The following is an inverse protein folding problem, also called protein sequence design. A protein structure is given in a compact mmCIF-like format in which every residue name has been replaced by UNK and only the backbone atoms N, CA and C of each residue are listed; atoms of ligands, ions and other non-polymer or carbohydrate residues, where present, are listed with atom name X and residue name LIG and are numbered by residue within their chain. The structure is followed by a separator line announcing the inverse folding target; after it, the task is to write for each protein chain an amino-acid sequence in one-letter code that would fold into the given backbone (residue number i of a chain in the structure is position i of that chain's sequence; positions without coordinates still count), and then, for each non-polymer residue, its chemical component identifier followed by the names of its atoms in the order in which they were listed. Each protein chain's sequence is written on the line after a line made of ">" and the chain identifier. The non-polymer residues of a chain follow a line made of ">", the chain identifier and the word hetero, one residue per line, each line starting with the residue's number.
data_IF_586434780931
#
_entry.id   IF_586434780931
#
_cell.length_a   1.000
_cell.length_b   1.000
_cell.length_c   1.000
_cell.angle_alpha   90.00
_cell.angle_beta   90.00
_cell.angle_gamma   90.00
#
_symmetry.space_group_name_H-M   'P 1'
#
loop_
_entity.id
_entity.type
_entity.pdbx_description
1 polymer ?
#
# COMPACT_ATOMS: atom_id res chain seq x y z
N UNK A 1 51.79 15.59 20.15
CA UNK A 1 52.33 14.37 18.91
C UNK A 1 51.66 13.28 19.10
N UNK A 2 50.70 13.52 20.12
CA UNK A 2 49.94 12.03 20.76
C UNK A 2 48.22 11.95 20.57
N UNK A 3 47.69 13.19 20.68
CA UNK A 3 46.44 13.18 20.03
C UNK A 3 45.84 12.99 18.72
N UNK A 4 46.83 12.77 17.68
CA UNK A 4 46.11 12.39 16.31
C UNK A 4 46.12 11.13 16.28
N UNK A 5 46.29 9.96 16.72
CA UNK A 5 46.66 8.60 16.67
C UNK A 5 45.34 7.86 17.72
N UNK A 6 44.66 8.58 18.86
CA UNK A 6 43.55 8.62 19.30
C UNK A 6 42.34 8.57 18.68
N UNK A 7 41.73 9.72 18.47
CA UNK A 7 40.64 9.88 16.86
C UNK A 7 40.56 8.56 15.70
N UNK A 8 42.18 8.56 15.10
CA UNK A 8 41.96 7.74 14.24
C UNK A 8 41.62 5.68 14.76
N UNK A 9 42.03 5.45 15.74
CA UNK A 9 41.36 4.03 16.47
C UNK A 9 40.43 4.30 16.85
N UNK A 10 39.82 5.39 17.68
CA UNK A 10 38.19 5.67 18.11
C UNK A 10 37.38 5.50 16.47
N UNK A 11 38.03 6.18 15.47
CA UNK A 11 36.90 5.95 14.56
C UNK A 11 36.96 4.71 13.48
N UNK A 12 38.21 4.01 13.56
CA UNK A 12 38.04 2.66 13.49
C UNK A 12 37.26 1.58 13.59
N UNK A 13 37.28 1.68 15.43
CA UNK A 13 36.78 1.10 16.18
C UNK A 13 35.45 1.04 15.77
N UNK A 14 34.55 2.10 16.04
CA UNK A 14 32.87 2.49 15.72
C UNK A 14 32.76 2.17 14.73
N UNK A 15 33.16 2.52 13.82
CA UNK A 15 33.13 1.68 12.10
C UNK A 15 33.00 0.65 11.97
N UNK A 16 33.87 -0.58 12.33
CA UNK A 16 33.88 -2.19 13.16
C UNK A 16 32.43 -2.74 13.43
N UNK A 17 31.90 -1.86 14.54
CA UNK A 17 31.20 -2.19 15.18
C UNK A 17 29.70 -2.04 14.75
N UNK A 18 29.85 -0.30 13.90
CA UNK A 18 28.34 -0.45 12.90
C UNK A 18 28.21 -1.24 11.88
N UNK A 19 29.69 -2.13 10.92
CA UNK A 19 29.90 -2.67 10.01
C UNK A 19 29.08 -3.99 10.54
N UNK A 20 29.43 -4.46 11.63
CA UNK A 20 29.03 -5.81 12.51
C UNK A 20 27.61 -6.16 12.46
N UNK A 21 27.52 -4.76 13.09
CA UNK A 21 25.29 -4.84 13.44
C UNK A 21 24.48 -4.87 12.34
N UNK A 22 25.12 -3.75 11.19
CA UNK A 22 24.39 -3.57 9.56
C UNK A 22 25.21 -5.04 9.10
N UNK A 23 25.61 -5.52 9.22
CA UNK A 23 25.71 -7.31 8.36
C UNK A 23 25.09 -7.92 8.55
N UNK A 24 24.66 -8.36 10.48
CA UNK A 24 23.75 -9.16 10.87
C UNK A 24 22.33 -8.61 10.40
N UNK A 25 21.63 -7.24 11.11
CA UNK A 25 20.31 -6.92 10.27
C UNK A 25 20.26 -7.11 9.05
N UNK A 26 21.12 -6.73 7.91
CA UNK A 26 21.05 -6.90 6.40
C UNK A 26 21.06 -8.12 6.06
N UNK A 27 21.60 -9.72 7.05
CA UNK A 27 21.29 -10.97 6.52
C UNK A 27 19.54 -11.15 6.99
N UNK A 28 19.48 -11.31 8.57
CA UNK A 28 18.48 -11.60 9.02
C UNK A 28 17.40 -10.66 8.98
N UNK A 29 17.29 -9.78 8.74
CA UNK A 29 16.32 -8.68 8.51
C UNK A 29 15.35 -9.03 7.29
N UNK A 30 16.05 -9.21 6.04
CA UNK A 30 15.12 -9.45 4.44
C UNK A 30 14.36 -10.96 5.09
N UNK A 31 15.50 -12.09 5.45
CA UNK A 31 14.67 -12.92 5.90
C UNK A 31 13.72 -13.52 6.34
N UNK A 32 13.36 -12.65 7.58
CA UNK A 32 12.04 -12.27 8.39
C UNK A 32 10.98 -11.70 7.35
N UNK A 33 11.32 -10.70 6.98
CA UNK A 33 10.43 -9.62 5.74
C UNK A 33 9.88 -10.66 4.87
N UNK A 34 11.08 -11.65 4.42
CA UNK A 34 10.32 -12.14 3.14
C UNK A 34 9.48 -13.36 3.63
N UNK A 35 10.00 -14.43 4.98
CA UNK A 35 8.96 -15.58 5.45
C UNK A 35 7.51 -14.67 5.65
N UNK A 36 7.39 -13.78 6.28
CA UNK A 36 6.23 -13.00 7.10
C UNK A 36 5.58 -12.58 5.74
N UNK A 37 6.60 -11.91 5.21
CA UNK A 37 5.66 -11.48 3.97
C UNK A 37 5.10 -11.98 2.96
N UNK A 38 5.42 -13.08 2.29
CA UNK A 38 4.92 -14.55 1.69
C UNK A 38 3.91 -15.10 2.54
N UNK A 39 3.94 -15.03 3.50
CA UNK A 39 2.99 -15.65 4.47
C UNK A 39 1.59 -14.50 4.35
N UNK A 40 2.06 -13.78 4.67
CA UNK A 40 0.56 -12.48 4.76
C UNK A 40 0.18 -12.70 3.04
N UNK A 41 0.97 -12.36 2.52
CA UNK A 41 0.55 -12.44 0.62
C UNK A 41 -0.67 -13.51 0.49
N UNK A 42 0.13 -14.83 0.87
CA UNK A 42 -0.76 -16.13 1.38
C UNK A 42 -2.00 -16.14 1.66
N UNK A 43 -2.18 -15.41 2.54
CA UNK A 43 -3.70 -15.20 3.19
C UNK A 43 -4.48 -14.29 2.91
N UNK A 44 -3.96 -13.25 2.48
CA UNK A 44 -4.64 -11.93 2.11
C UNK A 44 -5.27 -12.69 0.05
N UNK A 45 -4.13 -13.45 -0.47
CA UNK A 45 -4.56 -14.19 -1.63
C UNK A 45 -6.06 -15.16 -1.14
N UNK A 46 -5.90 -15.81 -0.31
CA UNK A 46 -6.94 -16.96 -0.23
C UNK A 46 -7.97 -15.98 0.48
N UNK A 47 -7.84 -15.40 1.37
CA UNK A 47 -8.97 -14.71 1.75
C UNK A 47 -9.57 -13.77 0.55
N UNK A 48 -9.14 -13.03 -0.43
CA UNK A 48 -9.63 -12.15 -1.08
C UNK A 48 -10.72 -13.19 -2.28
N UNK A 49 -10.05 -14.38 -2.33
CA UNK A 49 -10.77 -15.07 -3.36
C UNK A 49 -11.61 -16.57 -2.87
N UNK A 50 -12.68 -15.72 -2.07
CA UNK A 50 -13.60 -16.57 -0.90
C UNK A 50 -14.78 -15.59 -2.17
N UNK A 51 -15.21 -16.49 -2.52
CA UNK A 51 -16.88 -16.47 -3.47
C UNK A 51 -17.70 -15.27 -3.09
N UNK A 52 -17.86 -14.76 -1.36
CA UNK A 52 -18.35 -14.00 -0.77
C UNK A 52 -17.62 -12.40 -1.44
N UNK A 53 -16.31 -12.65 -1.30
CA UNK A 53 -15.32 -11.39 -1.66
C UNK A 53 -15.63 -10.44 -3.00
N UNK A 54 -15.46 -11.70 -3.98
CA UNK A 54 -14.88 -11.46 -5.30
C UNK A 54 -15.86 -10.45 -6.33
N UNK A 55 -16.87 -10.08 -5.60
CA UNK A 55 -18.36 -9.18 -6.07
C UNK A 55 -17.68 -8.13 -5.67
N UNK A 56 -16.94 -7.80 -4.56
CA UNK A 56 -17.02 -6.33 -4.07
C UNK A 56 -15.47 -5.88 -5.17
N UNK A 57 -15.90 -4.31 -5.74
CA UNK A 57 -14.85 -3.85 -6.42
C UNK A 57 -13.52 -3.66 -5.14
N UNK A 58 -14.07 -3.22 -4.29
CA UNK A 58 -12.80 -2.97 -2.83
C UNK A 58 -11.62 -4.16 -3.07
N UNK A 59 -12.72 -5.44 -2.77
CA UNK A 59 -11.71 -6.72 -2.45
C UNK A 59 -10.77 -7.08 -3.43
N UNK A 60 -11.39 -6.60 -5.07
CA UNK A 60 -10.95 -6.78 -5.97
C UNK A 60 -9.46 -5.74 -6.05
N UNK A 61 -9.11 -4.56 -5.77
CA UNK A 61 -8.43 -3.87 -5.85
C UNK A 61 -7.44 -4.51 -4.78
N UNK A 62 -7.73 -4.85 -3.43
CA UNK A 62 -6.63 -5.71 -2.58
C UNK A 62 -5.88 -6.68 -3.10
N UNK A 63 -6.85 -7.70 -3.38
CA UNK A 63 -6.39 -9.18 -3.96
C UNK A 63 -5.20 -8.24 -4.87
N UNK A 64 -5.72 -7.53 -6.07
CA UNK A 64 -4.37 -6.90 -7.28
C UNK A 64 -3.33 -6.55 -6.39
N UNK A 65 -3.44 -5.48 -5.21
CA UNK A 65 -2.73 -5.51 -4.79
C UNK A 65 -1.27 -6.11 -4.00
N UNK A 66 -2.40 -7.43 -3.12
CA UNK A 66 -1.32 -8.21 -2.94
C UNK A 66 -0.73 -9.23 -3.53
N UNK A 67 -1.23 -9.55 -4.89
CA UNK A 67 -0.14 -10.04 -6.13
C UNK A 67 0.89 -9.42 -6.40
N UNK A 68 0.66 -7.69 -6.62
CA UNK A 68 1.95 -7.06 -7.09
C UNK A 68 2.83 -6.84 -5.52
N UNK A 69 2.81 -7.04 -4.40
CA UNK A 69 3.23 -6.82 -3.29
C UNK A 69 4.27 -8.44 -3.08
N UNK A 70 3.32 -9.56 -3.18
CA UNK A 70 4.21 -10.44 -3.65
C UNK A 70 5.68 -10.80 -4.57
N UNK A 71 4.90 -10.06 -5.61
CA UNK A 71 6.10 -10.09 -7.05
C UNK A 71 7.05 -9.37 -6.51
N UNK A 72 7.06 -8.26 -5.60
CA UNK A 72 8.07 -7.26 -5.35
C UNK A 72 8.60 -7.32 -3.89
N UNK A 73 8.12 -8.81 -3.37
CA UNK A 73 8.66 -9.43 -2.28
C UNK A 73 9.85 -10.17 -2.95
N UNK A 74 9.38 -11.26 -3.87
CA UNK A 74 9.68 -12.46 -4.12
C UNK A 74 11.24 -11.74 -5.47
N UNK A 75 10.48 -10.50 -6.08
CA UNK A 75 12.11 -10.09 -7.03
C UNK A 75 12.65 -9.51 -6.33
N UNK A 76 12.63 -8.40 -5.63
CA UNK A 76 13.88 -7.02 -4.48
C UNK A 76 14.47 -7.75 -3.54
N UNK A 77 13.67 -8.26 -2.86
CA UNK A 77 14.50 -9.46 -1.52
C UNK A 77 15.29 -10.33 -2.28
N UNK A 78 14.95 -11.32 -3.54
CA UNK A 78 15.73 -12.47 -3.63
C UNK A 78 16.53 -11.86 -4.02
N UNK A 79 16.33 -10.74 -5.08
CA UNK A 79 17.48 -10.34 -5.76
C UNK A 79 19.09 -9.57 -4.84
N UNK A 80 18.45 -8.91 -3.42
CA UNK A 80 19.25 -8.43 -2.43
C UNK A 80 19.74 -9.29 -1.92
N UNK A 81 19.12 -10.48 -1.64
CA UNK A 81 20.20 -11.68 -0.62
C UNK A 81 21.07 -12.33 -1.90
N UNK A 82 20.49 -12.45 -2.96
CA UNK A 82 21.62 -13.32 -4.16
C UNK A 82 22.87 -12.49 -4.58
N UNK A 83 22.76 -11.04 -4.14
CA UNK A 83 23.63 -10.04 -4.63
C UNK A 83 24.22 -10.03 -3.26
N UNK A 84 24.07 -9.95 -2.08
CA UNK A 84 24.49 -9.19 -0.50
C UNK A 84 25.43 -10.48 -0.07
N UNK A 85 24.79 -12.12 -0.51
CA UNK A 85 25.00 -13.50 0.76
C UNK A 85 25.48 -14.45 -0.35
N UNK A 86 25.07 -14.43 -1.91
CA UNK A 86 25.40 -16.02 -2.73
C UNK A 86 26.59 -14.70 -3.38
N UNK A 87 27.14 -13.79 -3.66
CA UNK A 87 28.23 -13.16 -4.23
C UNK A 87 28.23 -13.25 -5.37
N UNK A 88 26.62 -13.02 -6.19
CA UNK A 88 26.23 -12.67 -7.32
C UNK A 88 26.77 -11.47 -8.03
N UNK A 89 27.25 -11.66 -9.00
CA UNK A 89 27.68 -9.97 -9.47
C UNK A 89 26.88 -9.88 -10.49
N UNK A 90 25.90 -10.20 -10.52
CA UNK A 90 25.04 -9.86 -11.94
C UNK A 90 24.29 -8.20 -11.65
N UNK A 91 24.00 -8.32 -10.96
CA UNK A 91 24.12 -6.77 -10.62
C UNK A 91 24.55 -5.44 -10.55
N UNK A 92 26.43 -5.96 -10.41
CA UNK A 92 27.83 -5.28 -11.09
C UNK A 92 28.25 -5.64 -12.15
N UNK A 93 27.54 -6.36 -12.95
CA UNK A 93 28.13 -7.00 -14.21
C UNK A 93 27.33 -6.48 -15.70
N UNK A 94 25.82 -6.71 -15.60
CA UNK A 94 24.99 -6.59 -16.24
C UNK A 94 24.34 -5.22 -16.55
N UNK A 95 24.25 -3.86 -16.97
CA UNK A 95 23.65 -2.92 -16.86
C UNK A 95 22.39 -2.84 -17.25
N UNK A 96 21.51 -4.15 -17.84
CA UNK A 96 20.63 -4.02 -17.88
C UNK A 96 19.38 -4.94 -16.72
N UNK A 97 20.38 -5.25 -16.28
CA UNK A 97 20.08 -6.15 -14.83
C UNK A 97 19.97 -4.86 -14.01
N UNK A 98 20.81 -4.37 -13.49
CA UNK A 98 20.79 -3.12 -12.71
C UNK A 98 19.64 -2.17 -12.55
N UNK A 99 19.28 -1.93 -14.06
CA UNK A 99 18.75 -1.14 -14.23
C UNK A 99 16.94 -1.55 -14.26
N UNK A 100 16.95 -2.53 -14.83
CA UNK A 100 15.26 -3.40 -14.69
C UNK A 100 15.07 -3.72 -13.18
N UNK A 101 16.16 -4.03 -12.50
CA UNK A 101 16.13 -4.53 -11.03
C UNK A 101 15.58 -3.06 -10.12
N UNK A 102 16.26 -2.32 -10.32
CA UNK A 102 15.82 -0.68 -9.56
C UNK A 102 15.06 -0.66 -10.13
N UNK A 103 13.66 -0.58 -11.21
CA UNK A 103 13.14 -0.11 -12.11
C UNK A 103 11.66 -0.88 -11.11
N UNK A 104 11.80 -2.19 -10.96
CA UNK A 104 10.63 -3.25 -10.71
C UNK A 104 10.58 -3.32 -9.22
N UNK A 105 11.75 -2.87 -8.05
CA UNK A 105 11.68 -2.65 -6.93
C UNK A 105 10.80 -1.16 -6.62
N UNK A 106 10.63 -0.32 -7.70
CA UNK A 106 10.42 0.98 -7.26
C UNK A 106 8.84 0.59 -7.87
N UNK A 107 8.42 0.32 -8.97
CA UNK A 107 7.23 0.20 -9.59
C UNK A 107 6.14 -0.65 -9.30
N UNK A 108 7.04 -1.60 -8.68
CA UNK A 108 5.86 -2.81 -8.62
C UNK A 108 5.02 -2.44 -6.72
N UNK A 109 5.96 -1.80 -5.77
CA UNK A 109 5.07 -1.22 -4.74
C UNK A 109 4.13 -0.57 -4.88
N UNK A 110 4.74 0.45 -5.65
CA UNK A 110 3.73 1.83 -6.52
C UNK A 110 2.80 1.51 -6.46
N UNK A 111 2.41 0.43 -7.66
CA UNK A 111 1.37 0.09 -8.58
C UNK A 111 0.57 -0.51 -6.94
N UNK A 112 0.90 -1.27 -5.61
CA UNK A 112 0.19 -1.89 -5.26
C UNK A 112 -0.49 -1.21 -4.09
N UNK A 113 0.41 -0.11 -3.67
CA UNK A 113 0.06 1.41 -2.99
C UNK A 113 -1.10 2.14 -3.44
N UNK A 114 -0.64 2.55 -4.82
CA UNK A 114 -2.22 3.21 -6.03
C UNK A 114 -3.09 2.32 -5.48
N UNK A 115 -3.12 1.00 -5.30
CA UNK A 115 -4.59 0.07 -6.06
C UNK A 115 -4.97 -0.14 -4.36
N UNK A 116 -4.39 0.30 -3.32
CA UNK A 116 -4.48 0.14 -1.75
C UNK A 116 -5.36 1.32 -1.58
N UNK A 117 -4.69 2.19 -2.44
CA UNK A 117 -5.61 4.19 -2.53
C UNK A 117 -6.82 3.77 -3.21
N UNK A 118 -6.94 3.26 -4.49
CA UNK A 118 -8.45 3.17 -5.50
C UNK A 118 -9.07 2.41 -4.22
N UNK A 119 -8.90 1.34 -3.27
CA UNK A 119 -9.84 0.31 -2.24
C UNK A 119 -10.35 1.27 -1.72
N UNK A 120 -9.23 2.59 -0.99
CA UNK A 120 -9.86 3.32 0.13
C UNK A 120 -10.97 4.62 -0.46
N UNK A 121 -10.49 5.05 -2.09
CA UNK A 121 -11.52 5.77 -2.58
C UNK A 121 -12.98 4.84 -2.95
N UNK A 122 -12.59 3.89 -3.58
CA UNK A 122 -13.78 3.13 -3.76
C UNK A 122 -14.67 2.64 -2.48
N UNK A 123 -14.28 2.46 -1.27
CA UNK A 123 -14.96 2.32 -0.34
C UNK A 123 -15.82 3.17 0.27
N UNK A 124 -14.93 4.80 0.11
CA UNK A 124 -15.24 5.77 0.51
C UNK A 124 -16.86 5.88 -0.74
N UNK A 125 -16.78 5.58 -1.61
CA UNK A 125 -17.94 5.87 -3.03
C UNK A 125 -19.03 5.25 -2.47
N UNK A 126 -18.66 3.76 -2.10
CA UNK A 126 -19.37 2.51 -1.54
C UNK A 126 -20.39 3.48 -0.51
N UNK A 127 -19.42 3.91 0.60
CA UNK A 127 -20.10 4.07 1.82
C UNK A 127 -21.50 5.97 1.88
N UNK A 128 -20.83 6.87 0.13
CA UNK A 128 -21.74 7.17 0.11
C UNK A 128 -23.18 7.51 0.30
N UNK A 129 -23.71 8.47 0.79
CA UNK A 129 -25.66 8.44 0.29
C UNK A 129 -26.07 8.78 -1.28
N UNK A 130 -25.08 9.32 -1.64
CA UNK A 130 -25.55 9.65 -3.37
C UNK A 130 -25.17 8.32 -3.65
N UNK A 131 -26.70 8.35 -4.79
CA UNK A 131 -26.69 7.41 -5.31
C UNK A 131 -25.57 7.39 -6.56
N UNK A 132 -25.31 8.82 -6.92
CA UNK A 132 -24.13 8.96 -8.47
C UNK A 132 -23.20 8.44 -7.42
N UNK A 133 -22.64 8.41 -6.65
CA UNK A 133 -21.26 8.63 -6.53
C UNK A 133 -21.36 6.78 -5.84
N UNK A 134 -22.36 6.14 -5.05
CA UNK A 134 -22.27 4.85 -5.43
C UNK A 134 -22.40 3.58 -6.49
N UNK A 135 -22.95 4.46 -7.17
CA UNK A 135 -22.79 3.58 -8.81
C UNK A 135 -21.56 3.69 -8.98
N UNK A 136 -20.03 4.13 -9.18
CA UNK A 136 -18.96 4.19 -9.17
C UNK A 136 -18.84 3.25 -8.67
N UNK A 137 -19.06 2.78 -7.80
CA UNK A 137 -17.87 1.74 -6.62
C UNK A 137 -18.60 0.46 -7.59
N UNK A 138 -18.69 0.48 -8.96
CA UNK A 138 -18.61 -1.17 -9.81
C UNK A 138 -17.30 -1.71 -10.06
N UNK A 139 -17.60 -3.17 -10.18
CA UNK A 139 -16.24 -3.79 -10.69
C UNK A 139 -16.04 -3.94 -11.79
N UNK A 140 -16.64 -3.37 -13.05
CA UNK A 140 -16.44 -2.73 -14.49
C UNK A 140 -15.41 -1.97 -14.04
N UNK A 141 -15.56 -0.62 -13.23
CA UNK A 141 -15.22 0.72 -13.17
C UNK A 141 -13.40 0.07 -12.75
N UNK A 142 -13.46 -0.87 -11.33
CA UNK A 142 -12.68 -1.39 -10.96
C UNK A 142 -11.82 -2.01 -11.77
N UNK A 143 -11.86 -2.69 -12.72
CA UNK A 143 -11.10 -3.18 -13.84
C UNK A 143 -10.06 -2.03 -14.63
N UNK A 144 -11.19 -0.62 -14.92
CA UNK A 144 -10.56 -0.07 -15.92
C UNK A 144 -9.95 0.67 -15.04
N UNK A 145 -9.86 1.28 -13.49
CA UNK A 145 -8.80 1.76 -12.81
C UNK A 145 -7.85 1.15 -12.29
N UNK A 146 -7.65 -0.26 -12.19
CA UNK A 146 -6.52 -0.87 -11.75
C UNK A 146 -5.72 -1.05 -12.93
N UNK A 147 -5.91 -1.17 -14.42
CA UNK A 147 -5.44 -0.85 -15.69
C UNK A 147 -4.64 0.39 -15.74
N UNK A 148 -5.17 1.21 -15.49
CA UNK A 148 -5.19 2.88 -15.46
C UNK A 148 -3.67 2.58 -14.08
N UNK A 149 -3.80 2.34 -13.19
CA UNK A 149 -3.04 2.36 -12.37
C UNK A 149 -1.67 1.55 -12.49
N UNK A 150 -2.15 0.74 -13.44
CA UNK A 150 -0.66 0.16 -13.82
C UNK A 150 -0.19 0.88 -14.20
N UNK A 151 -0.52 1.36 -15.54
CA UNK A 151 -0.06 2.05 -16.70
C UNK A 151 0.60 3.08 -16.64
N UNK A 152 0.28 3.82 -15.66
CA UNK A 152 0.51 5.18 -14.50
C UNK A 152 1.78 4.76 -13.71
N UNK A 153 1.56 3.81 -12.98
CA UNK A 153 2.80 3.46 -12.37
C UNK A 153 3.79 2.81 -13.27
N UNK A 154 3.67 2.33 -14.09
CA UNK A 154 4.93 2.04 -15.28
C UNK A 154 5.47 3.50 -16.16
N UNK A 155 4.73 4.32 -16.24
CA UNK A 155 5.54 4.76 -17.27
C UNK A 155 6.17 6.07 -15.91
N UNK A 156 5.70 6.48 -15.02
CA UNK A 156 5.92 7.64 -13.77
C UNK A 156 7.47 7.03 -13.33
N UNK A 157 7.76 5.51 -12.99
CA UNK A 157 8.97 4.98 -12.92
C UNK A 157 10.10 5.06 -14.01
N UNK A 158 9.97 5.66 -15.40
CA UNK A 158 10.35 5.58 -16.61
C UNK A 158 11.52 5.77 -16.47
N UNK A 159 12.09 7.13 -15.88
CA UNK A 159 12.74 8.11 -15.54
C UNK A 159 14.26 7.36 -14.63
N UNK A 160 13.61 5.79 -14.05
CA UNK A 160 14.96 5.39 -13.17
C UNK A 160 15.66 4.68 -14.73
N UNK A 161 15.05 4.07 -15.38
CA UNK A 161 15.65 3.24 -16.61
C UNK A 161 16.53 4.14 -17.08
N UNK A 162 16.26 5.22 -17.00
CA UNK A 162 17.50 6.72 -17.68
C UNK A 162 18.48 7.38 -16.84
N UNK A 163 18.22 7.36 -15.09
CA UNK A 163 18.92 7.79 -14.55
C UNK A 163 20.01 6.94 -13.81
N UNK A 164 19.60 5.53 -13.79
CA UNK A 164 20.82 4.77 -13.42
C UNK A 164 21.83 4.29 -13.96
N UNK A 165 23.08 4.17 -13.71
CA UNK A 165 24.04 3.20 -14.77
C UNK A 165 25.18 2.59 -14.02
N UNK A 166 25.82 1.70 -14.55
CA UNK A 166 26.91 1.04 -13.75
C UNK A 166 28.42 1.46 -13.75
N UNK A 167 28.89 2.20 -12.66
CA UNK A 167 29.77 3.01 -12.61
C UNK A 167 30.42 3.29 -10.94
N UNK A 168 31.33 2.38 -10.52
CA UNK A 168 31.36 1.04 -10.82
C UNK A 168 31.08 -0.04 -10.09
N UNK A 169 29.15 0.13 -9.28
CA UNK A 169 28.59 -0.34 -8.60
C UNK A 169 27.17 -0.02 -9.71
N UNK A 170 26.23 -0.94 -9.60
CA UNK A 170 24.95 0.08 -10.16
C UNK A 170 24.33 1.22 -8.62
N UNK A 171 23.71 2.11 -9.54
CA UNK A 171 23.63 3.35 -8.63
C UNK A 171 22.94 4.29 -9.57
N UNK A 172 22.53 5.68 -9.22
CA UNK A 172 21.86 6.71 -9.83
C UNK A 172 22.80 7.40 -9.83
N UNK A 173 22.46 8.39 -11.01
CA UNK A 173 23.30 9.40 -11.77
C UNK A 173 23.32 10.32 -11.11
N UNK A 174 24.91 10.91 -10.31
CA UNK A 174 24.77 12.13 -9.23
C UNK A 174 24.73 13.06 -9.85
N UNK A 175 24.29 14.53 -9.21
CA UNK A 175 23.81 15.68 -9.37
C UNK A 175 22.26 15.59 -9.12
N UNK A 176 22.52 16.86 -10.44
CA UNK A 176 20.84 16.95 -9.89
C UNK A 176 19.52 15.97 -10.40
N UNK A 177 20.29 14.78 -10.65
CA UNK A 177 18.81 13.75 -11.16
C UNK A 177 18.94 12.97 -9.69
N UNK A 178 19.87 12.76 -9.33
CA UNK A 178 20.09 12.13 -8.05
C UNK A 178 18.64 13.05 -6.59
N UNK A 179 18.93 14.23 -6.73
CA UNK A 179 18.11 15.31 -5.93
C UNK A 179 16.58 14.73 -6.75
N UNK A 180 16.24 14.73 -7.76
CA UNK A 180 14.95 14.62 -8.36
C UNK A 180 14.73 13.20 -7.76
N UNK A 181 15.23 11.89 -8.27
CA UNK A 181 15.02 10.79 -8.07
C UNK A 181 14.38 10.33 -6.26
N UNK A 182 15.19 11.32 -5.46
CA UNK A 182 15.00 11.30 -4.09
C UNK A 182 13.73 12.51 -3.79
N UNK A 183 13.51 13.41 -4.24
CA UNK A 183 12.00 14.14 -3.99
C UNK A 183 10.94 12.94 -4.95
N UNK A 184 11.12 12.63 -5.72
CA UNK A 184 10.12 12.23 -6.94
C UNK A 184 9.75 10.36 -5.73
N UNK A 185 10.74 10.00 -4.74
CA UNK A 185 10.57 8.87 -4.08
C UNK A 185 9.48 9.24 -2.78
N UNK A 186 10.11 10.72 -2.27
CA UNK A 186 9.65 11.13 -1.09
C UNK A 186 8.42 11.33 -1.08
N UNK A 187 8.49 12.24 -2.75
CA UNK A 187 6.52 12.76 -2.45
C UNK A 187 5.79 12.02 -3.12
N UNK A 188 6.01 11.27 -4.42
CA UNK A 188 5.47 10.18 -5.09
C UNK A 188 4.94 9.26 -4.70
N UNK A 189 6.11 8.46 -3.96
CA UNK A 189 6.30 7.30 -3.60
C UNK A 189 4.93 7.01 -2.29
N UNK A 190 5.88 8.26 -1.36
CA UNK A 190 5.33 8.32 0.03
C UNK A 190 4.22 9.26 0.25
N UNK A 191 4.59 10.49 0.19
CA UNK A 191 3.49 11.68 0.78
C UNK A 191 2.25 11.28 0.31
N UNK A 192 2.21 11.61 -1.17
CA UNK A 192 1.16 11.87 -1.76
C UNK A 192 -0.38 10.73 -1.63
N UNK A 193 0.25 8.98 -1.91
CA UNK A 193 -0.39 7.65 -1.72
C UNK A 193 -0.88 8.18 -0.10
N UNK A 194 -0.16 8.11 0.58
CA UNK A 194 -0.29 8.04 2.39
C UNK A 194 -1.61 9.32 2.88
N UNK A 195 -1.24 10.20 2.36
CA UNK A 195 -1.93 11.51 2.89
C UNK A 195 -3.48 10.87 2.48
N UNK A 196 -3.31 11.03 0.30
CA UNK A 196 -4.74 10.51 0.19
C UNK A 196 -5.59 9.82 1.08
N UNK A 197 -4.48 8.24 1.34
CA UNK A 197 -5.44 7.18 1.98
C UNK A 197 -5.91 7.52 3.48
N UNK A 198 -5.06 8.64 4.13
CA UNK A 198 -5.85 9.05 5.33
C UNK A 198 -6.98 9.65 5.19
N UNK A 199 -7.10 10.54 4.19
CA UNK A 199 -8.20 11.59 3.82
C UNK A 199 -9.59 10.57 3.71
N UNK A 200 -9.13 9.89 2.67
CA UNK A 200 -9.95 9.03 1.94
C UNK A 200 -11.04 8.07 3.33
N UNK A 201 -9.70 7.54 3.87
CA UNK A 201 -10.03 6.31 4.92
C UNK A 201 -11.28 7.35 6.22
N UNK A 202 -10.62 8.42 6.52
CA UNK A 202 -11.46 8.95 7.74
C UNK A 202 -12.71 9.74 7.02
N UNK A 203 -13.05 10.08 5.81
CA UNK A 203 -14.30 10.56 4.92
C UNK A 203 -15.22 9.13 4.93
N UNK A 204 -14.89 7.92 4.71
CA UNK A 204 -15.03 6.67 4.75
C UNK A 204 -15.62 6.40 6.04
N UNK A 205 -15.19 6.52 7.35
CA UNK A 205 -15.30 6.74 8.60
C UNK A 205 -16.32 7.48 9.43
N UNK A 206 -16.33 8.63 8.84
CA UNK A 206 -17.60 9.40 8.89
C UNK A 206 -18.83 9.43 8.31
N UNK A 207 -18.88 8.59 6.66
CA UNK A 207 -20.09 8.10 6.25
C UNK A 207 -20.58 7.06 6.67
N UNK A 208 -19.61 6.39 7.35
CA UNK A 208 -20.39 5.01 8.10
C UNK A 208 -21.00 5.31 9.38
N UNK A 209 -20.38 6.10 10.24
CA UNK A 209 -20.99 6.31 11.37
C UNK A 209 -22.33 7.56 11.39
N UNK A 210 -22.43 7.90 10.46
CA UNK A 210 -23.78 9.02 9.71
C UNK A 210 -24.54 7.88 9.65
N UNK A 211 -24.52 6.67 8.70
CA UNK A 211 -25.26 5.72 8.19
C UNK A 211 -25.59 4.37 9.42
N UNK A 212 -24.45 4.24 10.30
CA UNK A 212 -25.12 3.43 11.55
C UNK A 212 -25.82 4.66 12.19
N UNK A 213 -25.84 5.54 12.48
CA UNK A 213 -26.69 6.72 12.90
C UNK A 213 -28.48 6.60 12.39
N UNK A 214 -28.18 6.85 11.31
CA UNK A 214 -29.34 6.72 10.20
C UNK A 214 -30.26 5.52 10.78
N UNK A 215 -29.45 4.12 10.52
CA UNK A 215 -30.56 3.24 10.55
C UNK A 215 -30.87 2.76 12.14
N UNK A 216 -30.14 3.07 13.23
CA UNK A 216 -30.11 3.08 14.46
C UNK A 216 -31.91 4.14 15.00
N UNK A 217 -32.01 5.42 14.10
CA UNK A 217 -33.04 5.78 14.48
C UNK A 217 -34.15 5.47 13.57
N UNK A 218 -33.99 4.84 12.59
CA UNK A 218 -35.40 4.15 11.67
C UNK A 218 -35.78 2.93 12.40
N UNK A 219 -34.43 2.30 12.73
CA UNK A 219 -35.37 0.87 13.78
C UNK A 219 -35.79 1.06 15.17
N UNK A 220 -35.16 2.57 16.11
CA UNK A 220 -36.13 3.05 17.23
C UNK A 220 -37.49 3.37 16.56
N UNK A 221 -37.38 4.12 15.59
CA UNK A 221 -39.03 5.21 14.93
C UNK A 221 -39.70 3.36 14.47
N UNK A 222 -39.38 2.61 13.49
CA UNK A 222 -40.21 0.83 13.93
C UNK A 222 -40.90 0.20 14.71
N UNK A 223 -40.02 0.76 15.66
CA UNK A 223 -40.00 -0.45 17.06
C UNK A 223 -41.35 0.25 17.92
N UNK A 224 -41.42 2.24 17.78
CA UNK A 224 -42.19 2.73 18.68
C UNK A 224 -42.93 2.79 17.56
N UNK A 225 -43.59 3.14 16.65
CA UNK A 225 -44.84 3.17 15.46
C UNK A 225 -45.69 2.20 15.93
N UNK A 226 -45.46 0.63 15.63
CA UNK A 226 -46.88 -0.40 16.41
C UNK A 226 -47.18 -0.02 17.62
N UNK A 227 -46.75 0.44 18.57
CA UNK A 227 -46.85 0.72 19.80
C UNK A 227 -48.18 1.97 19.88
N UNK A 228 -47.65 2.53 18.95
CA UNK A 228 -48.58 4.23 19.04
C UNK A 228 -49.66 3.73 18.51
N UNK A 229 -49.59 3.42 17.46
CA UNK A 229 -50.96 2.58 16.88
C UNK A 229 -52.10 1.75 17.50
N UNK A 230 -51.55 1.32 18.55
CA UNK A 230 -52.41 0.55 19.37
C UNK A 230 -52.82 0.95 20.63
N UNK A 231 -52.27 2.06 21.18
CA UNK A 231 -52.70 2.92 22.14
C UNK A 231 -53.26 4.18 21.17
N UNK A 232 -52.91 4.21 20.05
CA UNK A 232 -54.25 5.44 19.49
C UNK A 232 -55.74 4.97 19.23
N UNK A 233 -55.74 3.35 18.96
CA UNK A 233 -56.77 2.34 18.52
C UNK A 233 -57.41 2.26 20.09
N UNK A 234 -57.00 2.30 21.23
CA UNK A 234 -57.64 1.98 22.81
C UNK A 234 -58.06 3.08 23.00
N UNK A 235 -57.85 4.01 22.64
CA UNK A 235 -57.96 5.48 23.32
C UNK A 235 -59.50 6.42 22.65
N UNK A 236 -59.59 5.84 21.28
CA UNK A 236 -60.80 6.60 20.12
C UNK A 236 -62.30 5.48 20.81
N UNK A 237 -61.70 4.43 21.03
CA UNK A 237 -62.88 3.07 21.49
C UNK A 237 -63.73 3.63 22.69
N UNK A 238 -62.53 4.18 23.52
CA UNK A 238 -63.18 4.79 24.99
C UNK A 238 -63.77 6.13 25.16
N UNK A 239 -63.27 6.27 24.32
CA UNK A 239 -64.31 8.05 23.54
C UNK A 239 -65.40 7.97 23.36
N UNK A 240 -65.82 6.79 22.44
CA UNK A 240 -67.41 6.49 22.30
C UNK A 240 -68.30 5.74 22.62
N UNK A 241 -68.41 5.33 24.10
CA UNK A 241 -68.75 5.53 25.24
C UNK A 241 -69.26 6.66 25.62
#
# INVERSE_FOLDING_TARGET
>A
MATTTITSSVTTTTRASIQIITNEMTYYGPIIILVIGIIGCLCNFITFTAPQLRKNSCAFYFLMSAVFELLSITFGLISRLAADHLGSTLINTNQVYCKSRVYLVSVLPLIATYLVLLSSIDRFLSSSVSVRLRSFSQIKIAYHATIGAIVIGFLSCIHILIGYDLRPRCGILVGTFATFDSMFVVFWLGVIPHVLMLIFGFLTFMNIQRTKKRVVVKLHENAVAPTQQKTDAHLIMVSSL
#
